data_IF_642817162775
#
_entry.id   IF_642817162775
#
_cell.length_a   1.000
_cell.length_b   1.000
_cell.length_c   1.000
_cell.angle_alpha   90.00
_cell.angle_beta   90.00
_cell.angle_gamma   90.00
#
_symmetry.space_group_name_H-M   'P 1'
#
loop_
_entity.id
_entity.type
_entity.pdbx_description
1 polymer ?
#
# COMPACT_ATOMS: atom_id res chain seq x y z
N UNK A 1 -5.31 16.72 -13.63
CA UNK A 1 -4.22 17.26 -12.24
C UNK A 1 -3.44 16.86 -12.91
N UNK A 2 -2.24 18.06 -12.33
CA UNK A 2 -0.86 18.24 -12.58
C UNK A 2 -0.35 17.45 -11.48
N UNK A 3 -0.17 15.87 -11.58
CA UNK A 3 1.25 15.36 -10.84
C UNK A 3 2.33 15.97 -10.84
N UNK A 4 2.79 16.20 -9.86
CA UNK A 4 4.18 16.58 -9.38
C UNK A 4 4.77 15.21 -9.11
N UNK A 5 5.98 14.39 -9.61
CA UNK A 5 6.40 13.22 -9.99
C UNK A 5 8.02 13.77 -9.48
N UNK A 6 8.35 13.24 -8.47
CA UNK A 6 9.85 13.42 -7.89
C UNK A 6 10.64 12.29 -8.01
N UNK A 7 11.58 12.05 -8.56
CA UNK A 7 11.98 10.67 -8.43
C UNK A 7 13.15 10.81 -7.61
N UNK A 8 13.21 9.46 -7.11
CA UNK A 8 14.59 9.34 -6.17
C UNK A 8 14.95 7.71 -6.87
N UNK A 9 16.15 7.66 -7.23
CA UNK A 9 16.90 6.16 -7.31
C UNK A 9 17.46 5.98 -6.22
N UNK A 10 16.99 4.71 -5.65
CA UNK A 10 17.91 4.11 -4.30
C UNK A 10 18.72 3.02 -5.06
N UNK A 11 18.63 2.55 -5.80
CA UNK A 11 19.75 1.40 -6.11
C UNK A 11 19.26 1.10 -7.93
N UNK A 12 20.04 0.31 -9.00
CA UNK A 12 19.83 -0.28 -10.30
C UNK A 12 18.45 -0.49 -10.23
N UNK A 13 17.63 -1.09 -9.22
CA UNK A 13 16.46 -2.30 -9.24
C UNK A 13 15.57 -0.96 -8.63
N UNK A 14 15.64 -0.73 -7.99
CA UNK A 14 14.34 0.51 -7.16
C UNK A 14 14.49 1.84 -7.61
N UNK A 15 13.30 2.38 -8.02
CA UNK A 15 12.90 3.83 -8.24
C UNK A 15 11.81 4.19 -7.57
N UNK A 16 12.04 5.28 -6.89
CA UNK A 16 10.54 5.11 -5.90
C UNK A 16 9.86 6.76 -6.58
N UNK A 17 8.79 7.24 -6.65
CA UNK A 17 7.89 8.08 -7.21
C UNK A 17 7.18 8.67 -6.54
N UNK A 18 6.71 10.19 -5.98
CA UNK A 18 6.35 10.72 -5.05
C UNK A 18 5.13 11.76 -6.03
N UNK A 19 3.73 11.39 -5.57
CA UNK A 19 2.67 12.20 -5.95
C UNK A 19 2.04 12.99 -5.23
N UNK A 20 2.19 14.59 -5.53
CA UNK A 20 1.16 15.20 -4.66
C UNK A 20 0.01 15.66 -5.33
N UNK A 21 -1.29 15.48 -4.51
CA UNK A 21 -2.86 15.40 -5.42
C UNK A 21 -2.77 14.31 -6.26
N UNK A 22 -3.61 13.14 -5.43
CA UNK A 22 -3.97 12.16 -6.37
C UNK A 22 -5.50 12.12 -6.15
N UNK A 23 -6.58 11.93 -7.09
CA UNK A 23 -7.91 11.40 -7.56
C UNK A 23 -8.08 10.20 -5.96
N UNK A 24 -9.25 9.33 -5.71
CA UNK A 24 -9.70 8.65 -5.46
C UNK A 24 -9.02 7.11 -6.15
N UNK A 25 -8.48 5.65 -4.88
CA UNK A 25 -8.97 5.88 -4.21
C UNK A 25 -7.56 6.09 -2.79
N UNK A 26 -6.37 6.80 -3.60
CA UNK A 26 -5.58 7.03 -2.54
C UNK A 26 -5.52 8.41 -1.78
N UNK A 27 -5.04 8.71 -0.54
CA UNK A 27 -4.98 10.23 0.03
C UNK A 27 -3.57 10.64 -0.59
N UNK A 28 -3.48 11.77 -0.38
CA UNK A 28 -2.24 12.70 -0.95
C UNK A 28 -0.98 12.01 -0.15
N UNK A 29 0.16 12.20 -1.10
CA UNK A 29 1.32 11.65 -0.83
C UNK A 29 1.89 10.24 -0.29
N UNK A 30 0.91 9.34 -1.30
CA UNK A 30 1.54 8.04 -1.55
C UNK A 30 2.55 7.59 -2.45
N UNK A 31 3.67 7.33 -2.12
CA UNK A 31 4.62 6.84 -2.83
C UNK A 31 4.98 5.33 -3.19
N UNK A 32 5.43 5.09 -4.78
CA UNK A 32 5.63 3.76 -5.43
C UNK A 32 6.59 3.62 -5.84
N UNK A 33 7.07 2.24 -6.03
CA UNK A 33 8.33 1.78 -6.49
C UNK A 33 8.46 0.61 -7.38
N UNK A 34 9.09 0.46 -8.20
CA UNK A 34 8.95 -1.45 -8.70
C UNK A 34 10.30 -2.10 -8.24
N UNK A 35 10.17 -3.33 -7.97
CA UNK A 35 10.72 -4.42 -7.65
C UNK A 35 9.92 -5.69 -7.95
N UNK A 36 11.39 -6.23 -8.44
CA UNK A 36 11.22 -7.39 -9.57
C UNK A 36 10.36 -7.15 -10.56
N UNK A 37 9.15 -8.11 -10.38
CA UNK A 37 7.54 -8.28 -11.30
C UNK A 37 6.54 -7.29 -10.75
N UNK A 38 6.74 -6.28 -9.64
CA UNK A 38 5.72 -5.75 -8.90
C UNK A 38 5.82 -4.79 -8.90
N UNK A 39 4.78 -3.83 -8.74
CA UNK A 39 4.23 -2.47 -8.62
C UNK A 39 3.89 -2.29 -7.40
N UNK A 40 4.78 -1.51 -6.30
CA UNK A 40 4.66 -1.15 -5.07
C UNK A 40 4.35 -0.09 -4.50
N UNK A 41 2.92 -0.17 -3.90
CA UNK A 41 2.29 1.31 -3.72
C UNK A 41 2.71 1.45 -1.78
N UNK A 42 2.75 1.97 -1.31
CA UNK A 42 3.45 2.54 -0.21
C UNK A 42 2.35 3.51 0.59
N UNK A 43 2.21 3.99 1.31
CA UNK A 43 2.32 4.87 2.51
C UNK A 43 0.23 5.20 1.80
N UNK A 44 -0.19 4.28 1.83
CA UNK A 44 -1.61 4.03 0.96
C UNK A 44 -2.79 5.07 2.10
N UNK A 45 -2.29 4.60 3.34
CA UNK A 45 -3.12 4.88 4.69
C UNK A 45 -1.95 5.71 5.54
N UNK A 46 -2.96 6.64 6.01
CA UNK A 46 -1.95 7.23 7.09
C UNK A 46 -2.43 6.46 8.75
N UNK A 47 -1.02 5.97 9.02
CA UNK A 47 -1.07 5.46 9.89
C UNK A 47 0.28 5.36 11.16
N UNK A 48 0.47 5.61 12.08
CA UNK A 48 0.79 5.61 12.88
C UNK A 48 2.64 4.22 12.72
N UNK A 49 3.75 5.61 11.84
CA UNK A 49 4.46 4.35 11.63
C UNK A 49 5.04 3.96 13.20
N UNK A 50 5.48 2.51 12.96
CA UNK A 50 5.51 2.18 13.93
C UNK A 50 7.25 2.42 13.72
N UNK A 51 8.14 1.98 15.70
CA UNK A 51 9.65 2.26 15.49
C UNK A 51 9.80 0.53 15.16
N UNK A 52 10.50 0.13 14.24
CA UNK A 52 11.08 -1.33 14.09
C UNK A 52 12.09 -1.64 14.45
N UNK A 53 13.29 -0.86 14.58
CA UNK A 53 14.33 -1.38 14.89
C UNK A 53 14.28 -2.04 16.00
N UNK A 54 13.31 -2.21 17.52
CA UNK A 54 13.52 -2.86 19.07
C UNK A 54 11.83 -3.69 18.79
N UNK A 55 11.67 -3.99 17.74
CA UNK A 55 9.79 -4.33 18.07
C UNK A 55 10.27 -6.16 16.66
N UNK A 56 9.21 -6.89 17.62
CA UNK A 56 8.75 -7.87 16.94
C UNK A 56 7.71 -7.04 16.00
N UNK A 57 7.83 -7.50 14.85
CA UNK A 57 6.48 -6.91 13.72
C UNK A 57 5.79 -7.98 12.92
N UNK A 58 4.83 -8.46 12.91
CA UNK A 58 3.73 -9.48 12.56
C UNK A 58 4.16 -8.88 10.78
N UNK A 59 4.40 -9.81 10.17
CA UNK A 59 4.05 -9.51 8.58
C UNK A 59 2.91 -9.95 7.87
N UNK A 60 2.03 -9.81 7.58
CA UNK A 60 0.91 -10.22 6.83
C UNK A 60 0.56 -10.15 5.25
N UNK A 61 0.26 -11.12 4.73
CA UNK A 61 0.34 -10.66 3.21
C UNK A 61 -1.16 -11.76 2.85
N UNK A 62 -1.92 -10.76 1.94
CA UNK A 62 -3.15 -11.60 1.80
C UNK A 62 -3.44 -11.26 0.26
N UNK A 63 -4.33 -11.75 -0.57
CA UNK A 63 -4.93 -11.04 -1.83
C UNK A 63 -6.17 -10.77 -1.71
N UNK A 64 -6.16 -9.48 -2.40
CA UNK A 64 -7.49 -8.96 -2.57
C UNK A 64 -8.74 -9.49 -2.63
N UNK A 65 -8.53 -10.86 -3.27
CA UNK A 65 -9.64 -11.87 -3.57
C UNK A 65 -10.21 -12.91 -2.08
N UNK A 66 -9.16 -12.33 -0.98
CA UNK A 66 -9.71 -13.74 0.00
C UNK A 66 -10.48 -12.68 0.81
N UNK A 67 -11.06 -13.70 1.65
CA UNK A 67 -11.88 -12.98 2.87
C UNK A 67 -11.01 -12.88 4.19
N UNK A 68 -11.12 -11.45 4.49
CA UNK A 68 -10.62 -10.54 5.18
C UNK A 68 -10.98 -10.93 7.10
N UNK A 69 -11.74 -12.23 7.48
CA UNK A 69 -11.71 -12.55 8.80
C UNK A 69 -10.95 -13.19 9.60
N UNK A 70 -9.57 -13.54 8.51
CA UNK A 70 -8.61 -14.66 8.95
C UNK A 70 -8.40 -13.05 9.42
N UNK A 71 -7.66 -12.10 8.36
CA UNK A 71 -7.03 -10.71 9.15
C UNK A 71 -7.59 -10.09 9.95
N UNK A 72 -9.13 -9.83 10.20
CA UNK A 72 -9.42 -9.38 11.65
C UNK A 72 -8.64 -10.07 12.54
N UNK A 73 -8.82 -11.39 12.39
CA UNK A 73 -8.40 -12.62 14.16
C UNK A 73 -6.83 -12.18 14.32
N UNK A 74 -6.46 -11.59 13.38
CA UNK A 74 -4.33 -11.77 13.65
C UNK A 74 -4.28 -10.08 13.99
N UNK A 75 -5.37 -9.10 13.31
CA UNK A 75 -4.97 -7.83 14.18
C UNK A 75 -5.24 -8.05 15.25
N UNK A 76 -6.63 -8.76 15.95
CA UNK A 76 -7.21 -8.49 17.35
C UNK A 76 -5.89 -9.42 18.28
N UNK A 77 -5.32 -10.32 17.89
CA UNK A 77 -4.67 -11.00 18.49
C UNK A 77 -3.27 -10.79 19.00
N UNK A 78 -2.68 -9.57 17.80
CA UNK A 78 -1.24 -9.10 18.10
C UNK A 78 -1.07 -7.94 18.58
N UNK A 79 -0.21 -7.70 19.68
CA UNK A 79 -0.27 -6.26 20.02
C UNK A 79 0.70 -5.58 19.82
N UNK A 80 1.83 -6.02 18.99
CA UNK A 80 2.61 -5.15 18.17
C UNK A 80 2.58 -4.38 16.83
N UNK A 81 3.55 -3.86 16.54
CA UNK A 81 3.54 -3.21 14.65
C UNK A 81 3.20 -4.40 13.90
N UNK A 82 2.62 -4.17 13.11
CA UNK A 82 1.88 -4.78 11.66
C UNK A 82 2.56 -4.60 10.30
N UNK A 83 3.06 -5.27 9.53
CA UNK A 83 2.59 -4.57 7.83
C UNK A 83 2.42 -5.68 7.30
N UNK A 84 1.52 -5.40 6.27
CA UNK A 84 0.43 -5.48 5.58
C UNK A 84 0.81 -5.22 4.31
N UNK A 85 0.76 -6.11 3.31
CA UNK A 85 1.20 -6.42 1.89
C UNK A 85 -0.28 -6.91 1.52
N UNK A 86 -0.90 -6.46 0.65
CA UNK A 86 -2.25 -6.87 -0.27
C UNK A 86 -1.91 -6.89 -1.63
N UNK A 87 -1.54 -8.19 -2.13
CA UNK A 87 -1.54 -9.05 -3.63
C UNK A 87 -2.97 -8.23 -4.07
N UNK A 88 -2.72 -7.34 -5.24
CA UNK A 88 -4.13 -6.79 -6.01
C UNK A 88 -4.25 -7.56 -7.33
N UNK A 89 -4.87 -8.52 -7.59
CA UNK A 89 -5.25 -9.18 -8.88
C UNK A 89 -5.44 -8.70 -9.89
N UNK A 90 -6.33 -7.60 -9.98
CA UNK A 90 -6.54 -6.43 -10.81
C UNK A 90 -5.30 -5.97 -11.32
N UNK A 91 -5.70 -5.72 -13.21
CA UNK A 91 -4.52 -5.04 -13.58
C UNK A 91 -4.56 -3.08 -13.58
N UNK A 92 -5.76 -3.10 -13.00
CA UNK A 92 -5.86 -1.52 -12.66
C UNK A 92 -5.55 -0.97 -11.42
N UNK A 93 -4.68 -0.21 -10.99
CA UNK A 93 -4.74 0.36 -9.66
C UNK A 93 -5.42 1.54 -9.30
N UNK A 94 -5.88 2.23 -10.36
CA UNK A 94 -7.11 2.90 -9.87
C UNK A 94 -8.67 2.14 -10.26
N UNK A 95 -8.98 1.70 -9.51
CA UNK A 95 -10.40 0.56 -9.56
C UNK A 95 -11.00 0.73 -8.46
N UNK A 96 -12.24 0.38 -8.36
CA UNK A 96 -13.43 0.00 -7.23
C UNK A 96 -12.51 -1.01 -6.45
N UNK A 97 -12.28 -1.88 -6.90
CA UNK A 97 -11.29 -3.15 -6.11
C UNK A 97 -10.63 -2.23 -4.77
N UNK A 98 -9.49 -1.75 -5.69
CA UNK A 98 -8.26 -0.86 -5.07
C UNK A 98 -8.94 0.22 -4.02
N UNK A 99 -10.18 0.68 -4.02
CA UNK A 99 -10.91 1.61 -3.07
C UNK A 99 -11.88 0.72 -1.80
N UNK A 100 -11.91 -0.29 -2.84
CA UNK A 100 -13.10 -1.42 -1.25
C UNK A 100 -11.75 -1.29 -0.08
N UNK A 101 -10.41 -2.21 -0.86
CA UNK A 101 -9.58 -2.48 -0.06
C UNK A 101 -9.17 -1.53 0.82
N UNK A 102 -8.35 -0.42 0.18
CA UNK A 102 -8.43 1.02 1.31
C UNK A 102 -9.68 1.29 2.17
N UNK A 103 -10.75 1.03 1.88
CA UNK A 103 -11.67 1.55 2.69
C UNK A 103 -11.58 0.73 3.90
N UNK A 104 -11.45 -0.96 3.61
CA UNK A 104 -11.63 -2.09 4.51
C UNK A 104 -10.32 -2.11 5.51
N UNK A 105 -9.18 -1.45 4.83
CA UNK A 105 -7.84 -1.85 5.54
C UNK A 105 -8.32 -0.43 6.44
N UNK A 106 -8.18 0.97 6.32
CA UNK A 106 -8.72 2.38 7.10
C UNK A 106 -9.44 1.90 8.13
N UNK A 107 -10.56 1.16 8.03
CA UNK A 107 -11.01 0.67 9.22
C UNK A 107 -10.60 -0.12 10.16
N UNK A 108 -10.02 -1.08 9.84
CA UNK A 108 -9.28 -1.62 10.61
C UNK A 108 -7.61 -1.25 11.18
N UNK A 109 -7.47 -0.04 10.65
CA UNK A 109 -6.10 0.75 10.68
C UNK A 109 -6.04 1.69 12.30
N UNK A 110 -7.27 2.29 12.09
CA UNK A 110 -7.24 3.36 13.15
C UNK A 110 -6.87 4.10 14.35
N UNK A 111 -6.64 2.79 15.08
CA UNK A 111 -6.00 2.78 16.29
C UNK A 111 -4.55 1.84 16.62
N UNK A 112 -3.95 1.33 15.26
CA UNK A 112 -3.24 0.36 14.99
C UNK A 112 -1.61 0.76 14.27
N UNK A 113 -0.23 0.86 15.23
CA UNK A 113 0.75 1.15 14.47
C UNK A 113 0.87 0.05 13.31
N UNK A 114 0.32 0.56 12.09
CA UNK A 114 0.74 -0.44 10.78
C UNK A 114 0.81 0.36 9.73
N UNK A 115 1.65 -0.61 8.94
CA UNK A 115 2.50 0.13 7.73
C UNK A 115 1.48 -0.87 6.91
N UNK A 116 1.25 -0.26 5.71
CA UNK A 116 0.57 -0.48 4.63
C UNK A 116 1.14 -0.43 3.19
N UNK A 117 1.13 -1.51 2.42
CA UNK A 117 1.64 -1.58 1.06
C UNK A 117 0.44 -2.41 0.38
N UNK A 118 -0.07 -2.18 -0.78
CA UNK A 118 -0.32 -2.85 -1.84
C UNK A 118 0.40 -2.84 -2.99
N UNK A 119 0.45 -4.35 -3.77
CA UNK A 119 1.53 -4.33 -4.67
C UNK A 119 0.55 -5.13 -5.80
N UNK A 120 0.60 -5.17 -7.04
CA UNK A 120 0.68 -5.27 -8.68
C UNK A 120 1.55 -6.11 -9.08
N UNK A 121 0.82 -7.46 -9.51
CA UNK A 121 1.77 -7.55 -11.11
C UNK A 121 2.49 -6.48 -11.72
N UNK A 122 3.33 -6.16 -12.13
CA UNK A 122 3.90 -4.96 -12.94
C UNK A 122 3.44 -3.98 -13.58
N UNK A 123 2.42 -3.60 -13.16
CA UNK A 123 1.79 -1.90 -13.83
C UNK A 123 2.77 -1.35 -14.47
N UNK A 124 2.79 -0.46 -15.52
CA UNK A 124 3.07 1.25 -15.64
C UNK A 124 2.28 2.32 -14.73
N UNK A 125 2.60 2.60 -13.64
CA UNK A 125 1.58 3.76 -12.82
C UNK A 125 1.42 5.02 -13.84
N UNK A 126 2.90 5.37 -14.37
CA UNK A 126 2.64 6.65 -15.02
C UNK A 126 1.60 6.63 -16.30
N UNK A 127 1.41 5.32 -17.05
CA UNK A 127 0.56 5.05 -17.78
C UNK A 127 -1.14 5.42 -17.53
N UNK A 128 -1.27 5.06 -16.44
CA UNK A 128 -2.64 4.81 -15.53
C UNK A 128 -2.94 5.92 -14.98
N UNK A 129 -1.69 6.96 -14.41
CA UNK A 129 -2.68 8.43 -13.77
C UNK A 129 -2.59 9.37 -15.03
N UNK A 130 -1.63 9.12 -15.98
CA UNK A 130 -2.37 10.41 -16.85
C UNK A 130 -3.64 10.18 -17.97
N UNK A 131 -4.45 8.87 -17.78
CA UNK A 131 -5.57 9.04 -18.20
C UNK A 131 -6.70 9.19 -17.24
#
# INVERSE_FOLDING_TARGET
ISASINLTQINSNVSSYFVNNVSIPFKSKFSWFYYKKYTIISNVVEGQKPNYLNSLTLVLHISNDRNFDWFRNSLKNWEGPISVGIYMSDNKIISLETECIICVLKNHIKDRKMFLFILFLKINLIFQMIK
#
